data_IF_866932941889
#
_entry.id   IF_866932941889
#
_cell.length_a   1.000
_cell.length_b   1.000
_cell.length_c   1.000
_cell.angle_alpha   90.00
_cell.angle_beta   90.00
_cell.angle_gamma   90.00
#
_symmetry.space_group_name_H-M   'P 1'
#
loop_
_entity.id
_entity.type
_entity.pdbx_description
1 polymer ?
#
# COMPACT_ATOMS: atom_id res chain seq x y z
N UNK A 1 9.18 13.97 -32.10
CA UNK A 1 8.22 13.74 -31.07
C UNK A 1 8.82 12.81 -29.51
N UNK A 2 9.29 14.00 -29.21
CA UNK A 2 9.55 13.15 -27.22
C UNK A 2 8.26 13.29 -26.37
N UNK A 3 8.23 11.76 -26.49
CA UNK A 3 7.12 11.26 -25.17
C UNK A 3 7.85 11.83 -24.02
N UNK A 4 7.59 13.07 -23.36
CA UNK A 4 7.32 13.15 -22.02
C UNK A 4 6.42 11.98 -21.14
N UNK A 5 7.50 10.96 -20.95
CA UNK A 5 6.44 9.87 -19.98
C UNK A 5 6.32 11.01 -18.79
N UNK A 6 4.75 11.28 -18.87
CA UNK A 6 4.31 12.05 -17.23
C UNK A 6 4.18 11.04 -15.99
N UNK A 7 5.72 10.96 -15.61
CA UNK A 7 5.64 10.31 -14.40
C UNK A 7 4.41 10.79 -13.56
N UNK A 8 3.55 9.55 -13.38
CA UNK A 8 2.39 9.48 -12.62
C UNK A 8 2.73 9.64 -11.12
N UNK A 9 3.09 10.59 -10.67
CA UNK A 9 3.51 10.65 -9.20
C UNK A 9 2.47 10.53 -8.33
N UNK A 10 2.87 9.25 -6.90
CA UNK A 10 1.97 8.94 -6.37
C UNK A 10 2.94 9.20 -4.95
N UNK A 11 1.56 9.44 -3.55
CA UNK A 11 2.80 9.41 -2.53
C UNK A 11 2.20 8.43 -1.36
N UNK A 12 2.44 8.13 -0.46
CA UNK A 12 1.85 7.41 0.53
C UNK A 12 2.59 7.29 1.19
N UNK A 13 1.90 7.74 2.73
CA UNK A 13 2.42 7.22 3.89
C UNK A 13 1.39 6.76 4.75
N UNK A 14 1.77 5.29 5.78
CA UNK A 14 1.72 4.81 6.71
C UNK A 14 2.16 5.28 8.18
N UNK A 15 1.12 5.09 9.05
CA UNK A 15 1.53 5.38 10.56
C UNK A 15 1.03 4.20 11.29
N UNK A 16 1.17 3.68 12.62
CA UNK A 16 1.29 3.25 13.48
C UNK A 16 0.99 4.26 14.78
N UNK A 17 -0.12 4.13 15.70
CA UNK A 17 -0.02 4.69 16.68
C UNK A 17 0.12 3.45 17.80
N UNK A 18 1.78 3.98 18.50
CA UNK A 18 1.87 2.84 19.43
C UNK A 18 1.37 2.42 20.64
N UNK A 19 0.60 3.78 20.85
CA UNK A 19 0.12 3.64 22.45
C UNK A 19 -1.68 2.72 22.36
N UNK A 20 -2.02 2.40 21.12
CA UNK A 20 -3.69 1.93 21.00
C UNK A 20 -3.14 0.85 19.88
N UNK A 21 -2.08 0.46 18.91
CA UNK A 21 -2.33 -0.16 17.36
C UNK A 21 -2.69 0.55 16.16
N UNK A 22 -3.58 1.60 16.97
CA UNK A 22 -4.43 2.04 15.67
C UNK A 22 -3.03 2.43 14.10
N UNK A 23 -3.72 1.63 13.33
CA UNK A 23 -3.36 1.83 11.70
C UNK A 23 -3.84 2.76 10.53
N UNK A 24 -2.94 3.86 10.52
CA UNK A 24 -3.44 4.95 9.42
C UNK A 24 -2.85 4.61 8.15
N UNK A 25 -3.32 4.94 6.69
CA UNK A 25 -3.00 5.04 5.94
C UNK A 25 -3.65 6.24 4.70
N UNK A 26 -2.53 7.46 4.39
CA UNK A 26 -2.88 8.00 3.21
C UNK A 26 -2.14 8.25 1.64
N UNK A 27 -3.16 8.33 1.12
CA UNK A 27 -2.26 8.12 -0.25
C UNK A 27 -2.96 9.01 -1.84
N UNK A 28 -2.10 10.06 -2.00
CA UNK A 28 -2.51 10.91 -2.92
C UNK A 28 -1.71 11.00 -4.58
N UNK A 29 -2.51 10.88 -5.63
CA UNK A 29 -1.96 10.57 -6.95
C UNK A 29 -2.56 11.68 -7.71
N UNK A 30 -2.11 12.00 -9.19
CA UNK A 30 -2.73 12.94 -10.25
C UNK A 30 -3.95 11.75 -10.77
N UNK A 31 -4.29 10.44 -10.78
CA UNK A 31 -4.98 9.88 -10.97
C UNK A 31 -6.62 8.97 -10.19
N UNK A 32 -7.72 9.48 -10.76
CA UNK A 32 -9.34 9.39 -9.71
C UNK A 32 -9.03 7.87 -9.07
N UNK A 33 -9.57 7.74 -8.12
CA UNK A 33 -10.27 6.67 -7.28
C UNK A 33 -8.67 6.17 -6.41
N UNK A 34 -7.89 6.69 -6.14
CA UNK A 34 -7.09 6.22 -5.31
C UNK A 34 -7.40 5.42 -4.02
N UNK A 35 -8.33 6.22 -3.49
CA UNK A 35 -8.35 5.57 -1.83
C UNK A 35 -8.96 3.81 -2.28
N UNK A 36 -9.63 3.63 -3.51
CA UNK A 36 -10.29 2.47 -3.05
C UNK A 36 -9.66 1.35 -4.13
N UNK A 37 -8.65 2.10 -5.16
CA UNK A 37 -7.58 1.18 -5.55
C UNK A 37 -6.02 0.76 -5.37
N UNK A 38 -5.94 1.30 -4.50
CA UNK A 38 -4.43 1.64 -3.62
C UNK A 38 -3.88 0.89 -2.20
N UNK A 39 -5.36 1.19 -1.58
CA UNK A 39 -4.87 1.00 0.09
C UNK A 39 -5.83 0.10 0.68
N UNK A 40 -5.56 -0.71 1.50
CA UNK A 40 -6.60 -1.55 1.95
C UNK A 40 -5.84 -2.02 3.26
N UNK A 41 -6.57 -1.63 4.73
CA UNK A 41 -6.35 -1.25 5.97
C UNK A 41 -7.29 -2.45 6.86
N UNK A 42 -7.06 -2.67 7.73
CA UNK A 42 -7.97 -4.12 8.72
C UNK A 42 -7.44 -3.55 9.95
N UNK A 43 -8.25 -3.75 10.75
CA UNK A 43 -8.04 -3.27 11.97
C UNK A 43 -7.57 -4.49 12.95
N UNK A 44 -6.34 -4.50 13.76
CA UNK A 44 -5.72 -6.28 13.83
C UNK A 44 -4.84 -6.48 13.12
N UNK A 45 -4.92 -6.39 11.93
CA UNK A 45 -4.28 -6.81 10.57
C UNK A 45 -3.42 -6.25 10.32
N UNK A 46 -3.43 -4.43 10.23
CA UNK A 46 -2.73 -3.00 10.03
C UNK A 46 -2.91 -3.11 8.20
N UNK A 47 -1.97 -2.23 7.74
CA UNK A 47 -2.33 -1.27 6.65
C UNK A 47 -1.50 -1.87 5.37
N UNK A 48 -1.74 -1.98 4.08
CA UNK A 48 -1.19 -1.96 2.45
C UNK A 48 -1.39 -0.88 1.67
N UNK A 49 -0.44 0.18 1.38
CA UNK A 49 -0.68 0.99 0.23
C UNK A 49 0.27 0.34 -0.83
N UNK A 50 -0.11 -0.16 -2.20
CA UNK A 50 0.43 -0.50 -3.33
C UNK A 50 0.29 0.77 -4.48
N UNK A 51 1.06 0.64 -4.82
CA UNK A 51 1.44 2.31 -5.66
C UNK A 51 2.25 1.58 -6.85
N UNK A 52 2.02 2.56 -8.55
CA UNK A 52 2.41 2.04 -9.28
C UNK A 52 2.02 1.01 -10.27
N UNK A 53 0.64 1.38 -10.85
CA UNK A 53 0.26 0.12 -12.00
C UNK A 53 0.18 -0.79 -11.59
N UNK A 54 -0.30 -1.25 -9.78
CA UNK A 54 -0.45 -2.24 -9.55
C UNK A 54 -1.66 -3.04 -9.40
N UNK A 55 -1.50 -4.21 -9.59
CA UNK A 55 -2.71 -5.53 -9.69
C UNK A 55 -3.88 -5.07 -8.43
N UNK A 56 -4.87 -4.72 -8.12
CA UNK A 56 -5.51 -4.10 -7.24
C UNK A 56 -5.96 -5.73 -6.36
N UNK A 57 -5.47 -6.92 -6.41
CA UNK A 57 -5.86 -8.21 -5.86
C UNK A 57 -4.05 -8.12 -4.91
N UNK A 58 -3.33 -7.71 -5.15
CA UNK A 58 -2.08 -7.73 -4.27
C UNK A 58 -1.70 -7.06 -2.82
N UNK A 59 -3.13 -5.88 -2.94
CA UNK A 59 -3.41 -5.63 -1.43
C UNK A 59 -4.11 -6.48 -0.46
N UNK A 60 -4.85 -6.75 -0.76
CA UNK A 60 -5.67 -8.28 -0.36
C UNK A 60 -4.77 -9.61 -0.15
N UNK A 61 -4.12 -9.86 -1.38
CA UNK A 61 -3.11 -11.08 -0.45
C UNK A 61 -1.95 -10.70 0.62
N UNK A 62 -1.37 -9.54 0.31
CA UNK A 62 -0.40 -8.55 0.99
C UNK A 62 -1.27 -8.57 2.94
N UNK A 63 -2.44 -7.69 2.72
CA UNK A 63 -3.47 -8.41 4.19
C UNK A 63 -3.30 -9.27 4.87
N UNK A 64 -3.66 -9.97 3.55
CA UNK A 64 -3.84 -11.97 4.41
C UNK A 64 -2.54 -12.60 4.86
N UNK A 65 -1.36 -12.02 4.29
CA UNK A 65 -0.36 -12.65 4.40
C UNK A 65 -0.14 -12.12 5.91
N UNK A 66 -0.49 -10.50 6.26
CA UNK A 66 -0.24 -9.79 7.78
C UNK A 66 -0.98 -10.79 8.65
N UNK A 67 -2.17 -10.75 8.23
CA UNK A 67 -2.85 -11.59 9.23
C UNK A 67 -2.52 -12.89 9.69
N UNK A 68 -1.62 -13.75 9.03
CA UNK A 68 -0.82 -14.82 8.72
C UNK A 68 0.16 -14.85 10.06
N UNK A 69 0.22 -13.48 9.91
CA UNK A 69 1.80 -13.29 10.75
C UNK A 69 2.87 -13.50 9.78
N UNK A 70 2.52 -13.17 8.63
CA UNK A 70 3.78 -12.66 7.65
C UNK A 70 3.87 -11.93 7.32
N UNK A 71 5.00 -10.96 8.64
CA UNK A 71 5.07 -9.72 8.90
C UNK A 71 6.70 -9.42 8.03
N UNK A 72 7.30 -10.01 7.43
CA UNK A 72 8.62 -9.91 6.83
C UNK A 72 8.12 -10.55 5.19
N UNK A 73 8.81 -9.15 4.73
CA UNK A 73 9.52 -8.97 3.43
C UNK A 73 11.08 -10.14 3.86
N UNK A 74 10.73 -11.28 3.55
CA UNK A 74 11.94 -12.30 3.09
C UNK A 74 12.66 -11.94 1.97
N UNK A 75 14.01 -10.94 2.66
CA UNK A 75 14.80 -10.79 1.77
C UNK A 75 15.91 -11.88 1.37
N UNK A 76 15.33 -12.95 0.36
CA UNK A 76 16.06 -13.11 -0.59
C UNK A 76 16.51 -12.58 -1.48
N UNK A 77 17.92 -11.79 -1.69
CA UNK A 77 18.25 -11.45 -2.58
C UNK A 77 19.00 -12.80 -2.78
N UNK A 78 19.17 -13.16 -3.95
CA UNK A 78 20.14 -13.99 -4.85
C UNK A 78 21.58 -13.50 -4.33
#
# INVERSE_FOLDING_TARGET
>A
MVHEQSIDSTFSILAVDQSNLEVGVAITTCRPVVGNRYILALAGAGAIATQAQANAYLKHEALHRLLQGENRLQHTNP
#
